data_IF_993389939124
#
_entry.id   IF_993389939124
#
_cell.length_a   1.000
_cell.length_b   1.000
_cell.length_c   1.000
_cell.angle_alpha   90.00
_cell.angle_beta   90.00
_cell.angle_gamma   90.00
#
_symmetry.space_group_name_H-M   'P 1'
#
loop_
_entity.id
_entity.type
_entity.pdbx_description
1 polymer ?
#
# COMPACT_ATOMS: atom_id res chain seq x y z
N UNK A 1 -15.68 58.76 10.62
CA UNK A 1 -14.95 58.70 9.50
C UNK A 1 -14.32 57.36 9.51
N UNK A 2 -15.02 56.18 8.73
CA UNK A 2 -14.24 55.01 8.77
C UNK A 2 -13.68 54.66 7.49
N UNK A 3 -12.57 54.28 7.97
CA UNK A 3 -11.42 53.66 6.50
C UNK A 3 -11.65 52.64 6.39
N UNK A 4 -12.30 52.37 5.08
CA UNK A 4 -12.46 51.42 4.39
C UNK A 4 -11.16 50.74 3.90
N UNK A 5 -10.38 49.61 4.56
CA UNK A 5 -9.44 49.07 4.25
C UNK A 5 -9.67 48.68 2.64
N UNK A 6 -8.96 48.92 1.69
CA UNK A 6 -9.14 48.04 0.59
C UNK A 6 -8.68 46.65 -0.09
N UNK A 7 -9.70 46.35 -0.35
CA UNK A 7 -9.82 44.55 -0.47
C UNK A 7 -8.85 44.33 -1.48
N UNK A 8 -7.69 44.75 -1.99
CA UNK A 8 -6.51 44.47 -2.34
C UNK A 8 -5.53 43.91 -1.60
N UNK A 9 -5.29 44.08 -0.09
CA UNK A 9 -4.39 43.59 0.53
C UNK A 9 -4.79 42.32 1.09
N UNK A 10 -6.10 41.73 1.08
CA UNK A 10 -6.49 40.33 1.00
C UNK A 10 -6.27 39.58 0.08
N UNK A 11 -5.85 39.76 -1.49
CA UNK A 11 -5.72 38.63 -2.53
C UNK A 11 -4.22 38.60 -2.55
N UNK A 12 -3.84 39.62 -2.28
CA UNK A 12 -1.91 39.07 -2.51
C UNK A 12 -1.57 38.41 -1.37
N UNK A 13 -2.03 37.84 0.01
CA UNK A 13 -1.70 36.95 0.76
C UNK A 13 -2.26 35.70 0.35
N UNK A 14 -3.23 35.24 -0.17
CA UNK A 14 -3.74 34.26 -0.61
C UNK A 14 -2.89 33.65 -1.68
N UNK A 15 -2.28 34.76 -2.89
CA UNK A 15 -1.51 34.11 -3.78
C UNK A 15 -0.55 33.62 -3.58
N UNK A 16 0.35 33.98 -2.49
CA UNK A 16 1.97 34.17 -1.86
C UNK A 16 2.01 32.43 -1.03
N UNK A 17 0.31 31.88 -0.82
CA UNK A 17 0.55 30.71 0.25
C UNK A 17 0.29 29.59 -0.37
N UNK A 18 0.09 29.38 -1.93
CA UNK A 18 -0.13 28.39 -3.04
C UNK A 18 1.41 27.90 -3.22
N UNK A 19 2.56 28.88 -3.25
CA UNK A 19 4.10 28.88 -3.84
C UNK A 19 4.56 27.60 -3.15
N UNK A 20 4.36 27.14 -1.39
CA UNK A 20 5.21 26.44 -0.77
C UNK A 20 5.18 25.61 -0.50
N UNK A 21 3.65 25.05 -1.25
CA UNK A 21 2.83 23.70 -0.80
C UNK A 21 3.85 22.21 -1.98
N UNK A 22 5.51 22.64 -1.87
CA UNK A 22 5.77 20.99 -2.41
C UNK A 22 5.71 20.11 -1.79
N UNK A 23 4.43 19.37 -2.32
CA UNK A 23 3.79 18.12 -1.69
C UNK A 23 4.52 17.25 -2.49
N UNK A 24 5.49 16.30 -1.53
CA UNK A 24 6.37 15.69 -2.04
C UNK A 24 5.37 14.20 -2.22
N UNK A 25 5.25 14.00 -3.31
CA UNK A 25 4.61 12.68 -3.71
C UNK A 25 5.78 11.86 -4.30
N UNK A 26 6.32 11.10 -2.71
CA UNK A 26 7.23 9.79 -2.93
C UNK A 26 6.30 8.78 -3.41
N UNK A 27 6.16 8.46 -4.49
CA UNK A 27 5.22 7.69 -5.01
C UNK A 27 6.01 6.46 -4.57
N UNK A 28 5.36 5.54 -3.62
CA UNK A 28 6.46 4.54 -3.50
C UNK A 28 6.23 3.38 -4.36
N UNK A 29 7.82 3.42 -5.20
CA UNK A 29 8.34 3.09 -6.30
C UNK A 29 8.12 1.14 -5.62
N UNK A 30 7.18 0.56 -6.12
CA UNK A 30 7.37 -0.83 -5.62
C UNK A 30 8.40 -1.13 -6.07
N UNK A 31 9.00 -1.94 -5.81
CA UNK A 31 10.35 -2.66 -6.14
C UNK A 31 9.82 -3.61 -6.96
N UNK A 32 10.54 -3.54 -8.44
CA UNK A 32 10.34 -4.15 -9.31
C UNK A 32 11.04 -5.45 -9.34
N UNK A 33 10.65 -6.99 -8.88
CA UNK A 33 11.08 -7.69 -8.95
C UNK A 33 12.17 -8.05 -10.21
N UNK A 34 13.42 -7.47 -10.26
CA UNK A 34 14.62 -7.60 -10.99
C UNK A 34 14.25 -9.00 -11.53
N UNK A 35 14.84 -8.78 -12.69
CA UNK A 35 14.34 -10.26 -13.74
C UNK A 35 16.11 -10.91 -12.76
N UNK A 36 15.41 -11.80 -12.67
CA UNK A 36 16.89 -12.28 -11.68
C UNK A 36 17.23 -13.31 -12.74
N UNK A 37 18.12 -13.64 -13.24
CA UNK A 37 18.91 -14.69 -13.53
C UNK A 37 18.93 -15.99 -13.10
N UNK A 38 18.85 -17.10 -14.02
CA UNK A 38 18.67 -18.83 -13.74
C UNK A 38 19.10 -18.72 -11.96
N UNK A 39 17.73 -18.82 -11.14
CA UNK A 39 17.63 -19.56 -10.19
C UNK A 39 17.90 -20.94 -9.37
N UNK A 40 19.02 -21.76 -9.94
CA UNK A 40 18.81 -22.77 -9.92
C UNK A 40 20.08 -22.92 -9.16
N UNK A 41 19.98 -24.24 -7.57
CA UNK A 41 20.64 -24.44 -7.18
C UNK A 41 21.18 -25.90 -7.97
N UNK A 42 22.87 -26.30 -8.07
CA UNK A 42 22.84 -27.61 -8.41
C UNK A 42 22.49 -28.73 -7.06
N UNK A 43 22.29 -28.44 -5.68
CA UNK A 43 22.34 -29.13 -4.81
C UNK A 43 20.94 -28.80 -4.14
N UNK A 44 19.89 -29.52 -4.41
CA UNK A 44 18.55 -29.57 -3.71
C UNK A 44 17.89 -28.85 -2.31
N UNK A 45 19.14 -29.67 -1.66
CA UNK A 45 18.75 -29.39 -0.01
C UNK A 45 19.68 -28.08 0.63
N UNK A 46 19.74 -27.34 -0.46
CA UNK A 46 21.02 -26.20 0.34
C UNK A 46 19.92 -24.85 -0.93
N UNK A 47 19.65 -23.97 0.05
CA UNK A 47 19.30 -23.01 -0.44
C UNK A 47 20.83 -21.86 -1.16
N UNK A 48 20.86 -21.82 -2.50
CA UNK A 48 21.66 -20.84 -2.95
C UNK A 48 22.27 -19.74 -2.27
N UNK A 49 23.73 -19.42 -1.79
CA UNK A 49 23.83 -18.13 -1.31
C UNK A 49 23.27 -16.53 -1.48
N UNK A 50 23.52 -16.46 -3.15
CA UNK A 50 23.18 -15.74 -3.67
C UNK A 50 21.70 -15.60 -4.33
N UNK A 51 20.85 -16.06 -3.55
CA UNK A 51 19.17 -16.35 -3.54
C UNK A 51 18.40 -15.28 -2.95
N UNK A 52 18.08 -13.91 -3.84
CA UNK A 52 16.73 -13.35 -3.35
C UNK A 52 16.31 -13.36 -1.90
N UNK A 53 16.20 -12.54 -1.10
CA UNK A 53 15.14 -12.82 -0.31
C UNK A 53 14.53 -11.26 0.21
N UNK A 54 13.63 -11.22 0.52
CA UNK A 54 12.52 -10.45 1.16
C UNK A 54 12.66 -10.48 2.20
N UNK A 55 13.76 -8.57 3.04
CA UNK A 55 13.68 -8.87 4.43
C UNK A 55 12.29 -8.34 4.72
N UNK A 56 12.07 -7.40 4.73
CA UNK A 56 10.27 -6.46 4.67
C UNK A 56 9.79 -6.38 3.81
N UNK A 57 8.20 -6.81 4.20
CA UNK A 57 7.12 -6.55 3.37
C UNK A 57 6.52 -5.10 3.91
N UNK A 58 6.55 -3.98 2.61
CA UNK A 58 5.43 -2.75 2.82
C UNK A 58 3.84 -3.32 2.79
N UNK A 59 3.44 -2.45 3.82
CA UNK A 59 1.99 -2.45 4.25
C UNK A 59 1.81 -1.18 4.06
N UNK A 60 1.35 -0.42 2.84
CA UNK A 60 0.84 0.83 2.78
C UNK A 60 -0.78 0.84 3.32
N UNK A 61 -1.51 1.39 3.08
CA UNK A 61 -2.53 1.56 3.15
C UNK A 61 -3.55 0.70 2.35
N UNK A 62 -3.06 1.22 0.76
CA UNK A 62 -3.31 -0.06 -0.24
C UNK A 62 -3.38 -1.71 0.32
N UNK A 63 -2.54 -1.81 0.58
CA UNK A 63 -2.01 -2.95 1.20
C UNK A 63 -3.20 -3.60 2.52
N UNK A 64 -3.68 -2.83 3.86
CA UNK A 64 -4.53 -3.26 4.48
C UNK A 64 -5.93 -2.93 4.03
N UNK A 65 -6.02 -1.92 3.11
CA UNK A 65 -7.70 -1.45 2.36
C UNK A 65 -8.24 -3.23 1.95
N UNK A 66 -6.81 -4.04 0.75
CA UNK A 66 -6.86 -4.74 0.34
C UNK A 66 -6.97 -6.21 1.20
N UNK A 67 -6.06 -6.09 2.44
CA UNK A 67 -6.45 -7.04 3.22
C UNK A 67 -7.51 -7.37 4.09
N UNK A 68 -7.95 -6.03 4.49
CA UNK A 68 -9.67 -6.13 5.39
C UNK A 68 -10.72 -5.97 3.96
N UNK A 69 -10.26 -5.93 2.73
CA UNK A 69 -11.58 -5.83 1.82
C UNK A 69 -12.76 -6.89 2.85
N UNK A 70 -13.67 -6.58 2.63
CA UNK A 70 -15.44 -7.23 3.11
C UNK A 70 -15.02 -7.58 4.35
N UNK A 71 -14.45 -7.32 5.26
CA UNK A 71 -14.59 -7.18 6.96
C UNK A 71 -15.20 -5.48 7.29
N UNK A 72 -16.02 -5.70 7.58
CA UNK A 72 -16.19 -4.68 8.34
C UNK A 72 -16.24 -4.30 9.93
N UNK A 73 -15.89 -3.13 10.15
CA UNK A 73 -15.42 -2.06 11.62
C UNK A 73 -16.36 -3.00 12.46
N UNK A 74 -16.42 -3.32 13.95
CA UNK A 74 -15.03 -3.55 14.57
C UNK A 74 -14.58 -4.29 14.19
N UNK A 75 -12.98 -4.23 13.52
CA UNK A 75 -11.77 -5.10 13.67
C UNK A 75 -11.48 -6.21 14.71
N UNK A 76 -12.26 -7.12 14.54
CA UNK A 76 -11.49 -8.12 15.92
C UNK A 76 -9.78 -8.12 15.76
N UNK A 77 -9.03 -8.37 17.30
CA UNK A 77 -8.28 -8.61 17.62
C UNK A 77 -7.15 -9.68 17.08
N UNK A 78 -7.93 -10.62 16.71
CA UNK A 78 -7.67 -11.82 15.72
C UNK A 78 -6.91 -11.32 15.01
N UNK A 79 -6.92 -9.92 14.13
CA UNK A 79 -6.67 -9.15 12.35
C UNK A 79 -4.82 -8.78 12.99
N UNK A 80 -4.58 -8.85 14.27
CA UNK A 80 -3.16 -8.66 14.30
C UNK A 80 -2.19 -9.16 13.55
N UNK A 81 -2.59 -10.21 13.23
CA UNK A 81 -1.66 -11.17 12.61
C UNK A 81 -1.07 -10.80 11.64
N UNK A 82 -2.34 -9.53 10.51
CA UNK A 82 -1.40 -8.73 9.49
C UNK A 82 -0.13 -8.26 9.63
N UNK A 83 -0.24 -7.65 10.76
CA UNK A 83 1.35 -7.16 11.27
C UNK A 83 2.52 -7.31 10.97
N UNK A 84 2.14 -8.96 11.34
CA UNK A 84 3.32 -9.94 11.49
C UNK A 84 3.54 -10.91 10.21
N UNK A 85 2.33 -10.65 8.86
CA UNK A 85 2.56 -11.43 8.17
C UNK A 85 3.87 -10.80 7.20
N UNK A 86 4.06 -12.00 6.14
CA UNK A 86 4.93 -12.16 5.29
C UNK A 86 4.23 -12.14 4.26
N UNK A 87 5.11 -11.96 2.78
CA UNK A 87 4.73 -11.80 1.83
C UNK A 87 4.36 -13.35 0.79
N UNK A 88 3.77 -13.75 1.85
CA UNK A 88 3.01 -15.37 1.52
C UNK A 88 1.73 -15.23 0.79
N UNK A 89 1.29 -16.21 -0.18
CA UNK A 89 -0.20 -16.65 -0.70
C UNK A 89 -1.21 -16.47 0.31
N UNK A 90 -1.61 -15.80 0.63
CA UNK A 90 -2.91 -16.05 1.39
C UNK A 90 -4.54 -15.26 0.91
N UNK A 91 -5.61 -15.98 2.05
CA UNK A 91 -6.68 -15.55 1.23
C UNK A 91 -7.02 -14.26 1.76
N UNK A 92 -5.98 -13.05 2.75
CA UNK A 92 -6.04 -11.79 2.28
C UNK A 92 -5.43 -10.58 2.09
N UNK A 93 -4.35 -11.46 0.92
CA UNK A 93 -3.71 -10.10 -0.08
C UNK A 93 -3.80 -10.80 -1.53
N UNK A 94 -4.66 -12.57 -1.86
CA UNK A 94 -4.88 -12.71 -3.10
C UNK A 94 -6.95 -13.11 -2.60
N UNK A 95 -7.29 -13.01 -3.78
CA UNK A 95 -8.68 -14.03 -4.11
C UNK A 95 -8.52 -15.25 -4.39
N UNK A 96 -9.40 -16.06 -3.33
CA UNK A 96 -9.24 -17.17 -3.72
C UNK A 96 -10.29 -17.67 -5.04
N UNK A 97 -11.49 -18.60 -4.78
CA UNK A 97 -12.00 -19.23 -5.91
C UNK A 97 -12.90 -18.28 -6.17
N UNK A 98 -13.83 -18.05 -7.30
CA UNK A 98 -14.72 -17.29 -7.62
C UNK A 98 -16.16 -18.16 -7.58
N UNK A 99 -17.58 -17.23 -7.17
CA UNK A 99 -18.58 -17.82 -7.33
C UNK A 99 -19.35 -18.04 -5.92
N UNK A 100 -19.60 -18.93 -5.50
CA UNK A 100 -20.27 -19.05 -3.74
C UNK A 100 -19.21 -18.80 -2.89
N UNK A 101 -18.05 -19.41 -3.41
CA UNK A 101 -16.91 -19.24 -3.03
C UNK A 101 -15.96 -17.71 -2.46
N UNK A 102 -16.64 -16.96 -3.46
CA UNK A 102 -15.66 -15.44 -3.09
C UNK A 102 -16.38 -14.88 -1.91
N UNK A 103 -16.78 -15.45 -0.21
CA UNK A 103 -17.24 -15.11 1.02
C UNK A 103 -16.77 -13.51 0.94
N UNK A 104 -15.98 -12.77 0.42
CA UNK A 104 -15.12 -11.73 0.47
C UNK A 104 -15.23 -10.81 -0.62
N UNK A 105 -15.90 -11.27 -1.73
CA UNK A 105 -16.83 -10.29 -2.99
C UNK A 105 -15.26 -10.12 -3.49
N UNK A 106 -13.94 -10.32 -3.46
CA UNK A 106 -12.78 -9.89 -3.91
C UNK A 106 -12.81 -9.78 -5.89
N UNK A 107 -13.85 -10.57 -6.46
CA UNK A 107 -13.85 -10.87 -7.70
C UNK A 107 -14.88 -9.53 -8.38
N UNK A 108 -15.75 -9.20 -7.24
CA UNK A 108 -16.40 -7.78 -7.63
C UNK A 108 -15.86 -6.46 -7.53
N UNK A 109 -15.01 -6.26 -6.73
CA UNK A 109 -14.14 -4.84 -6.34
C UNK A 109 -13.02 -4.38 -7.29
N UNK A 110 -12.40 -5.41 -8.16
CA UNK A 110 -12.04 -4.87 -9.13
C UNK A 110 -12.01 -4.07 -10.50
#
# INVERSE_FOLDING_TARGET
>A
MIQKTPITTRITLILVLILTGQWHIEAAVGMEAQEGGYIAGLTPNQRPANAPRIKTVQKDDYWYNKALAGIEPPYPWSLRFLEDQGNWYTPFNHPGMTGHYDIRNWHHHQ
#
